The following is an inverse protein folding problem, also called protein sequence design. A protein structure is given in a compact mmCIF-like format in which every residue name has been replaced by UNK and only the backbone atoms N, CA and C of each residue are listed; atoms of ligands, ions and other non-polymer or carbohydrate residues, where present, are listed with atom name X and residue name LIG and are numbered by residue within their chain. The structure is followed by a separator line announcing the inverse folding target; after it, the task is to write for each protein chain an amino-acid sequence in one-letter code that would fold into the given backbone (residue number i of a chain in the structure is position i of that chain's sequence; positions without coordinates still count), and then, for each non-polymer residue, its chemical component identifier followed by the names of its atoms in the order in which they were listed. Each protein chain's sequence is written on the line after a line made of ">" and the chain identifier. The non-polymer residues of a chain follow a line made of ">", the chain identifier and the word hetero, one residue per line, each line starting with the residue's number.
data_IF_347973591564
#
_entry.id   IF_347973591564
#
_cell.length_a   1.000
_cell.length_b   1.000
_cell.length_c   1.000
_cell.angle_alpha   90.00
_cell.angle_beta   90.00
_cell.angle_gamma   90.00
#
_symmetry.space_group_name_H-M   'P 1'
#
loop_
_entity.id
_entity.type
_entity.pdbx_description
1 polymer ?
#
# COMPACT_ATOMS: atom_id res chain seq x y z
N UNK A 1 -2.24 43.48 -45.05
CA UNK A 1 -2.52 42.14 -44.22
C UNK A 1 -2.60 42.77 -42.99
N UNK A 2 -3.39 42.62 -42.14
CA UNK A 2 -4.11 43.11 -40.88
C UNK A 2 -3.11 42.89 -39.61
N UNK A 3 -2.30 43.80 -39.04
CA UNK A 3 -1.75 44.00 -37.58
C UNK A 3 -1.74 43.77 -36.73
N UNK A 4 -3.66 43.40 -36.73
CA UNK A 4 -4.14 43.28 -35.45
C UNK A 4 -4.40 41.69 -35.41
N UNK A 5 -4.19 40.50 -36.02
CA UNK A 5 -4.88 39.56 -35.76
C UNK A 5 -3.61 38.97 -34.84
N UNK A 6 -2.05 39.39 -34.76
CA UNK A 6 -1.15 38.85 -34.66
C UNK A 6 -1.34 39.17 -32.93
N UNK A 7 -1.57 40.00 -32.61
CA UNK A 7 -1.51 40.48 -30.45
C UNK A 7 -2.59 39.76 -29.63
N UNK A 8 -3.68 38.84 -30.41
CA UNK A 8 -4.23 38.04 -29.63
C UNK A 8 -3.71 36.47 -29.69
N UNK A 9 -3.14 36.30 -30.25
CA UNK A 9 -2.76 34.62 -29.91
C UNK A 9 -1.68 34.60 -28.89
N UNK A 10 -0.45 35.43 -28.74
CA UNK A 10 0.38 35.56 -27.47
C UNK A 10 -0.55 35.61 -26.30
N UNK A 11 -1.54 36.57 -26.16
CA UNK A 11 -1.79 36.39 -25.25
C UNK A 11 -2.69 34.89 -24.08
N UNK A 12 -2.79 33.86 -24.53
CA UNK A 12 -3.58 32.88 -24.60
C UNK A 12 -2.20 31.99 -23.72
N UNK A 13 -0.83 31.86 -24.08
CA UNK A 13 -0.36 30.68 -23.77
C UNK A 13 0.76 31.18 -22.31
N UNK A 14 0.00 32.21 -21.70
CA UNK A 14 0.87 32.75 -20.25
C UNK A 14 -0.04 32.50 -18.90
N UNK A 15 -0.33 31.54 -19.17
CA UNK A 15 -1.56 31.47 -17.82
C UNK A 15 -1.43 30.12 -16.86
N UNK A 16 -0.44 29.20 -17.03
CA UNK A 16 0.46 28.16 -16.08
C UNK A 16 1.30 28.06 -15.73
N UNK A 17 1.67 29.13 -15.20
CA UNK A 17 2.84 28.48 -13.78
C UNK A 17 3.15 29.49 -12.91
N UNK A 18 1.52 29.45 -12.27
CA UNK A 18 1.53 30.15 -10.93
C UNK A 18 1.82 28.93 -9.94
N UNK A 19 3.26 29.00 -9.97
CA UNK A 19 3.99 27.88 -8.93
C UNK A 19 3.75 28.90 -7.39
N UNK A 20 2.20 28.57 -7.31
CA UNK A 20 2.04 28.91 -5.65
C UNK A 20 2.87 28.29 -4.34
N UNK A 21 4.08 29.25 -3.93
CA UNK A 21 4.65 28.78 -3.16
C UNK A 21 3.96 29.07 -1.85
N UNK A 22 2.66 28.31 -1.87
CA UNK A 22 1.87 28.69 -0.18
C UNK A 22 3.02 28.72 1.50
N UNK A 23 3.10 29.75 1.80
CA UNK A 23 3.60 29.40 2.60
C UNK A 23 2.15 28.90 4.35
N UNK A 24 3.73 28.33 5.08
CA UNK A 24 3.07 28.00 6.02
C UNK A 24 1.77 28.75 6.59
N UNK A 25 0.71 27.39 6.50
CA UNK A 25 -0.64 28.22 7.77
C UNK A 25 -1.56 27.98 7.06
N UNK A 26 -1.85 27.71 5.91
CA UNK A 26 -3.15 27.78 5.34
C UNK A 26 -4.06 26.78 4.90
N UNK A 27 -5.46 26.28 4.87
CA UNK A 27 -5.66 25.12 4.16
C UNK A 27 -5.82 25.46 2.61
N UNK A 28 -5.38 24.76 2.09
CA UNK A 28 -5.19 24.65 0.10
C UNK A 28 -6.73 24.00 -0.02
N UNK A 29 -7.16 24.38 -1.20
CA UNK A 29 -8.45 23.29 -1.45
C UNK A 29 -7.97 23.40 -3.00
N UNK A 30 -7.22 23.61 -3.88
CA UNK A 30 -6.98 23.40 -5.35
C UNK A 30 -5.74 22.80 -6.18
N UNK A 31 -5.39 22.53 -6.78
CA UNK A 31 -4.30 21.48 -7.83
C UNK A 31 -3.07 22.27 -7.43
N UNK A 32 -2.29 22.11 -7.19
CA UNK A 32 -1.12 22.57 -6.72
C UNK A 32 0.23 21.57 -7.41
N UNK A 33 1.44 22.45 -8.01
CA UNK A 33 2.62 21.87 -7.97
C UNK A 33 2.87 21.18 -7.26
N UNK A 34 3.44 21.44 -6.07
CA UNK A 34 3.88 21.56 -4.60
C UNK A 34 2.93 21.81 -3.66
N UNK A 35 3.35 21.29 -2.50
CA UNK A 35 2.16 21.60 -1.24
C UNK A 35 3.08 21.60 -0.30
N UNK A 36 2.86 22.58 0.73
CA UNK A 36 3.94 22.57 1.87
C UNK A 36 3.66 22.96 3.11
N UNK A 37 1.70 22.96 2.53
CA UNK A 37 1.07 23.32 3.94
C UNK A 37 0.70 22.84 4.99
N UNK A 38 0.07 23.03 5.70
CA UNK A 38 -0.65 22.04 7.71
C UNK A 38 -1.79 21.43 6.82
N UNK A 39 -2.56 21.53 5.87
CA UNK A 39 -3.42 20.95 5.25
C UNK A 39 -3.86 21.36 3.70
N UNK A 40 -4.09 20.25 3.14
CA UNK A 40 -3.82 20.37 1.18
C UNK A 40 -5.19 19.63 1.08
N UNK A 41 -6.05 20.02 0.60
CA UNK A 41 -7.51 19.71 0.05
C UNK A 41 -7.79 19.72 -1.79
N UNK A 42 -7.49 18.61 -1.83
CA UNK A 42 -7.23 18.71 -4.34
C UNK A 42 -6.06 17.66 -4.02
N UNK A 43 -5.32 18.03 -5.36
CA UNK A 43 -4.46 17.29 -5.96
C UNK A 43 -2.82 17.89 -6.02
N UNK A 44 -1.91 17.15 -5.71
CA UNK A 44 -0.71 17.65 -6.17
C UNK A 44 0.34 17.12 -6.68
N UNK A 45 1.23 17.71 -7.24
CA UNK A 45 2.37 16.59 -8.02
C UNK A 45 3.28 16.03 -7.00
N UNK A 46 3.99 17.10 -5.93
CA UNK A 46 4.45 16.29 -4.88
C UNK A 46 3.63 16.99 -3.82
N UNK A 47 3.40 16.56 -2.36
CA UNK A 47 2.79 16.99 -1.36
C UNK A 47 3.78 16.80 0.25
N UNK A 48 4.16 17.97 0.80
CA UNK A 48 4.60 17.54 2.18
C UNK A 48 4.05 17.98 3.10
N UNK A 49 2.28 17.95 3.11
CA UNK A 49 1.86 19.20 4.09
C UNK A 49 1.93 17.61 5.39
N UNK A 50 1.15 18.22 6.52
CA UNK A 50 0.84 17.21 7.56
C UNK A 50 -0.40 16.56 7.23
N UNK A 51 -1.18 16.73 6.36
CA UNK A 51 -2.86 16.03 5.94
C UNK A 51 -2.96 16.38 5.05
N UNK A 52 -3.09 15.57 3.69
CA UNK A 52 -3.50 15.63 2.13
C UNK A 52 -4.61 15.01 2.78
N UNK A 53 -5.91 15.28 1.92
CA UNK A 53 -6.75 14.97 1.56
C UNK A 53 -7.47 15.05 0.31
N UNK A 54 -7.06 14.09 -0.83
CA UNK A 54 -7.17 14.20 -2.62
C UNK A 54 -5.76 13.28 -2.65
N UNK A 55 -5.41 13.80 -3.68
CA UNK A 55 -4.66 13.10 -4.55
C UNK A 55 -3.39 13.36 -4.46
N UNK A 56 -2.23 12.74 -4.72
CA UNK A 56 -1.03 13.22 -4.96
C UNK A 56 0.15 12.14 -6.18
N UNK A 57 0.70 12.69 -7.15
CA UNK A 57 1.80 11.64 -7.39
C UNK A 57 2.88 10.86 -6.76
N UNK A 58 3.46 12.41 -5.69
CA UNK A 58 4.07 12.00 -4.24
C UNK A 58 3.48 12.80 -2.88
N UNK A 59 3.61 11.66 -2.23
CA UNK A 59 3.25 12.41 -0.94
C UNK A 59 4.19 11.75 0.28
N UNK A 60 4.57 13.13 1.16
CA UNK A 60 5.15 12.78 2.18
C UNK A 60 4.36 13.35 3.58
N UNK A 61 3.17 13.31 3.88
CA UNK A 61 2.58 13.92 4.73
C UNK A 61 2.50 12.49 5.86
N UNK A 62 2.20 13.48 7.04
CA UNK A 62 1.73 12.78 8.07
C UNK A 62 0.64 11.99 7.92
N UNK A 63 -0.69 12.28 7.51
CA UNK A 63 -1.59 11.30 7.18
C UNK A 63 -2.10 11.91 5.72
N UNK A 64 -2.28 10.77 4.79
CA UNK A 64 -2.72 10.83 3.52
C UNK A 64 -4.66 10.16 3.57
N UNK A 65 -5.41 10.75 3.32
CA UNK A 65 -6.79 10.41 2.85
C UNK A 65 -7.07 10.48 1.17
N UNK A 66 -6.94 9.10 0.74
CA UNK A 66 -7.11 9.45 -1.00
C UNK A 66 -6.01 8.81 -1.56
N UNK A 67 -5.69 9.00 -2.63
CA UNK A 67 -4.45 8.23 -3.67
C UNK A 67 -3.21 8.78 -3.52
N UNK A 68 -2.36 7.96 -3.90
CA UNK A 68 -0.69 8.73 -3.96
C UNK A 68 -0.27 7.24 -4.98
N UNK A 69 0.51 7.84 -6.11
CA UNK A 69 1.30 6.96 -6.15
C UNK A 69 2.75 6.47 -5.99
N UNK A 70 3.17 7.45 -5.38
CA UNK A 70 4.72 6.85 -3.98
C UNK A 70 3.90 7.54 -2.93
N UNK A 71 3.69 7.02 -1.40
CA UNK A 71 3.43 7.41 -0.04
C UNK A 71 4.29 6.87 0.60
N UNK A 72 4.89 8.22 1.87
CA UNK A 72 5.90 7.86 2.68
C UNK A 72 4.93 8.32 4.24
N UNK A 73 4.08 8.29 3.94
CA UNK A 73 2.92 8.83 4.85
C UNK A 73 3.10 7.78 6.36
N UNK A 74 2.59 8.37 7.65
CA UNK A 74 2.75 7.86 8.75
C UNK A 74 1.23 7.21 8.65
N UNK A 75 0.37 7.56 7.68
CA UNK A 75 -0.91 6.88 8.03
C UNK A 75 -1.75 7.20 6.66
N UNK A 76 -1.28 5.59 5.69
CA UNK A 76 -2.41 6.19 4.79
C UNK A 76 -3.60 5.37 4.67
N UNK A 77 -4.67 6.36 3.97
CA UNK A 77 -5.87 5.60 4.25
C UNK A 77 -6.91 5.57 2.98
N UNK A 78 -6.30 4.92 2.11
CA UNK A 78 -6.85 4.97 0.27
C UNK A 78 -5.76 4.04 -0.23
N UNK A 79 -5.70 4.08 -1.28
CA UNK A 79 -4.64 3.82 -2.22
C UNK A 79 -3.07 3.84 -2.27
N UNK A 80 -2.42 3.06 -2.88
CA UNK A 80 -1.12 3.71 -3.23
C UNK A 80 -0.55 2.66 -4.38
N UNK A 81 0.18 3.01 -5.13
CA UNK A 81 0.95 1.91 -6.35
C UNK A 81 2.06 1.74 -5.01
N UNK A 82 2.64 2.51 -4.28
CA UNK A 82 3.94 2.47 -3.33
C UNK A 82 3.64 2.93 -1.95
N UNK A 83 3.74 2.18 -1.35
CA UNK A 83 3.33 2.48 0.36
C UNK A 83 4.54 2.22 0.94
N UNK A 84 5.16 2.95 1.84
CA UNK A 84 6.06 2.89 3.19
C UNK A 84 5.45 3.44 4.68
N UNK A 85 4.32 3.23 4.50
CA UNK A 85 3.60 4.13 5.50
C UNK A 85 3.95 2.88 7.02
N UNK A 86 3.29 3.80 8.05
CA UNK A 86 3.41 2.79 9.34
C UNK A 86 2.26 2.52 9.22
N UNK A 87 1.07 2.98 8.83
CA UNK A 87 -0.01 2.22 8.77
C UNK A 87 -0.74 2.71 7.69
N UNK A 88 -1.24 1.28 6.81
CA UNK A 88 -1.89 1.87 5.36
C UNK A 88 -3.42 0.77 5.88
N UNK A 89 -4.32 1.19 5.38
CA UNK A 89 -5.81 1.22 5.27
C UNK A 89 -6.55 1.06 3.88
N UNK A 90 -6.07 0.07 3.36
CA UNK A 90 -6.75 0.28 1.84
C UNK A 90 -6.25 -0.73 1.28
N UNK A 91 -5.66 -0.07 0.05
CA UNK A 91 -4.73 -1.26 -1.07
C UNK A 91 -3.49 -0.58 -1.14
N UNK A 92 -2.93 -1.41 -2.29
CA UNK A 92 -1.16 -0.91 -2.72
C UNK A 92 -0.65 -2.31 -3.50
N UNK A 93 -0.41 -1.95 -4.56
CA UNK A 93 0.09 -2.66 -5.44
C UNK A 93 2.09 -3.08 -4.32
N UNK A 94 2.73 -2.13 -4.09
CA UNK A 94 3.63 -2.59 -3.28
C UNK A 94 4.02 -2.16 -1.61
N UNK A 95 3.74 -3.09 -0.91
CA UNK A 95 3.45 -2.28 0.39
C UNK A 95 4.78 -2.47 1.14
N UNK A 96 5.23 -1.58 2.12
CA UNK A 96 6.46 -2.06 3.04
C UNK A 96 6.14 -1.34 4.51
N UNK A 97 4.59 -1.42 5.10
CA UNK A 97 4.21 -0.81 6.01
C UNK A 97 4.58 -1.50 7.19
N UNK A 98 4.86 -1.23 8.56
CA UNK A 98 4.43 -2.07 9.71
C UNK A 98 2.99 -2.73 9.86
N UNK A 99 2.00 -1.90 9.10
CA UNK A 99 0.53 -2.68 9.30
C UNK A 99 -0.33 -2.21 8.31
N UNK A 100 -0.50 -3.24 7.85
CA UNK A 100 -1.43 -3.21 6.65
C UNK A 100 -3.09 -3.85 6.75
N UNK A 101 -3.66 -3.34 6.51
CA UNK A 101 -5.43 -3.54 6.75
C UNK A 101 -5.74 -3.36 5.45
N UNK A 102 -5.85 -4.49 4.46
CA UNK A 102 -6.44 -4.31 3.30
C UNK A 102 -5.91 -5.08 2.15
N UNK A 103 -5.31 -4.59 1.26
CA UNK A 103 -4.67 -5.61 -0.63
C UNK A 103 -3.83 -4.94 -0.64
N UNK A 104 -2.61 -6.00 -0.92
CA UNK A 104 -1.88 -6.01 -1.73
C UNK A 104 -0.89 -6.86 -2.61
N UNK A 105 -0.71 -6.69 -3.81
CA UNK A 105 -0.02 -7.32 -4.71
C UNK A 105 1.34 -8.20 -3.80
N UNK A 106 1.95 -7.30 -3.70
CA UNK A 106 3.24 -7.70 -2.65
C UNK A 106 3.49 -7.20 -1.15
N UNK A 107 3.19 -7.71 -0.61
CA UNK A 107 3.63 -7.15 1.33
C UNK A 107 5.18 -7.47 1.62
N UNK A 108 5.51 -6.10 2.46
CA UNK A 108 6.36 -6.88 3.22
C UNK A 108 6.16 -6.28 4.78
N UNK A 109 5.04 -6.53 5.17
CA UNK A 109 4.75 -5.90 6.66
C UNK A 109 4.96 -6.76 7.68
N UNK A 110 5.28 -5.96 8.91
CA UNK A 110 5.17 -6.80 10.33
C UNK A 110 3.72 -7.37 10.65
N UNK A 111 2.67 -6.52 9.97
CA UNK A 111 1.30 -7.38 10.22
C UNK A 111 0.17 -7.25 9.07
N UNK A 112 -0.08 -7.72 8.33
CA UNK A 112 -1.12 -8.30 7.35
C UNK A 112 -2.26 -9.14 7.58
N UNK A 113 -3.37 -8.00 7.64
CA UNK A 113 -4.92 -8.37 7.86
C UNK A 113 -5.94 -8.12 6.67
N UNK A 114 -5.72 -9.16 5.74
CA UNK A 114 -6.77 -8.90 4.55
C UNK A 114 -5.73 -9.91 3.63
N UNK A 115 -5.43 -10.15 2.39
CA UNK A 115 -4.55 -10.51 1.18
C UNK A 115 -3.60 -9.78 0.76
N UNK A 116 -2.74 -11.07 0.29
CA UNK A 116 -1.72 -10.34 -0.50
C UNK A 116 -1.77 -11.74 -1.50
N UNK A 117 -0.71 -10.95 -2.99
CA UNK A 117 -0.76 -12.25 -4.01
C UNK A 117 1.08 -12.57 -3.01
N UNK A 118 1.62 -11.75 -3.14
CA UNK A 118 2.74 -12.52 -2.33
C UNK A 118 2.98 -11.63 -1.32
N UNK A 119 3.32 -12.29 0.47
CA UNK A 119 3.71 -11.76 1.82
C UNK A 119 4.93 -12.20 2.11
N UNK A 120 5.52 -11.12 2.73
CA UNK A 120 6.65 -12.00 3.72
C UNK A 120 6.50 -11.35 5.10
N UNK A 121 5.31 -10.97 5.67
CA UNK A 121 5.05 -10.30 6.85
C UNK A 121 5.07 -11.55 8.10
N UNK A 122 5.62 -10.82 9.33
CA UNK A 122 5.36 -12.00 10.26
C UNK A 122 4.44 -12.76 11.00
N UNK A 123 3.43 -11.73 10.70
CA UNK A 123 1.95 -12.34 10.83
C UNK A 123 0.98 -11.72 9.29
N UNK A 124 0.55 -13.32 9.36
CA UNK A 124 -0.40 -12.32 8.12
C UNK A 124 -2.40 -13.60 8.89
N UNK A 125 -2.89 -12.31 8.81
CA UNK A 125 -4.70 -13.11 8.88
C UNK A 125 -5.49 -12.73 8.24
N UNK A 126 -5.91 -13.91 7.28
CA UNK A 126 -6.16 -14.01 5.62
C UNK A 126 -5.71 -14.60 4.78
N UNK A 127 -5.54 -14.09 3.48
CA UNK A 127 -5.44 -15.00 2.50
C UNK A 127 -4.01 -14.25 1.69
N UNK A 128 -3.31 -15.64 1.34
CA UNK A 128 -2.09 -15.37 0.04
C UNK A 128 -1.80 -16.41 -1.00
N UNK A 129 -1.31 -15.96 -2.21
CA UNK A 129 -1.68 -16.72 -3.02
C UNK A 129 0.30 -17.62 -2.56
N UNK A 130 1.39 -16.64 -2.28
CA UNK A 130 2.53 -17.00 -1.44
C UNK A 130 2.56 -16.57 -0.18
N UNK A 131 2.64 -17.00 0.80
CA UNK A 131 3.55 -16.48 2.21
C UNK A 131 4.63 -17.17 2.99
N UNK A 132 5.49 -16.25 3.53
CA UNK A 132 6.57 -16.59 3.82
C UNK A 132 6.32 -15.71 5.23
N UNK A 133 5.47 -16.32 5.82
CA UNK A 133 4.90 -15.80 7.06
C UNK A 133 5.64 -16.33 9.00
N UNK A 134 5.67 -15.70 9.50
CA UNK A 134 6.40 -16.62 11.02
C UNK A 134 5.05 -17.31 11.37
N UNK A 135 4.01 -16.66 11.44
CA UNK A 135 2.58 -17.02 11.63
C UNK A 135 1.50 -16.86 10.68
N UNK A 136 0.90 -18.09 9.45
CA UNK A 136 -0.17 -17.37 9.38
C UNK A 136 -1.25 -18.10 9.67
N UNK A 137 -2.43 -17.08 9.87
CA UNK A 137 -3.97 -17.76 10.29
C UNK A 137 -5.21 -17.96 9.17
N UNK A 138 -5.22 -18.46 8.69
CA UNK A 138 -5.89 -18.36 7.16
C UNK A 138 -5.79 -19.23 5.90
N UNK A 139 -5.56 -19.03 5.04
CA UNK A 139 -5.45 -19.80 3.50
C UNK A 139 -4.17 -19.47 2.68
N UNK A 140 -3.53 -20.41 2.36
CA UNK A 140 -2.35 -19.89 0.96
C UNK A 140 -2.47 -20.94 0.41
N UNK A 141 -1.92 -20.90 -1.08
CA UNK A 141 -1.92 -21.79 -2.37
C UNK A 141 -0.58 -22.29 -1.43
N UNK A 142 0.30 -21.60 -1.26
CA UNK A 142 1.96 -22.00 -1.08
C UNK A 142 2.09 -21.13 0.16
N UNK A 143 2.88 -21.76 0.87
CA UNK A 143 3.39 -21.38 2.78
C UNK A 143 4.69 -22.16 2.95
N UNK A 144 5.49 -20.88 3.70
CA UNK A 144 6.25 -21.88 4.43
C UNK A 144 6.56 -20.87 5.94
N UNK A 145 5.45 -21.32 6.93
CA UNK A 145 5.72 -20.49 7.77
C UNK A 145 5.92 -21.39 8.88
N UNK A 146 6.26 -20.90 10.10
CA UNK A 146 6.18 -21.82 11.06
C UNK A 146 5.50 -22.44 11.45
N UNK A 147 4.72 -21.23 11.66
CA UNK A 147 2.72 -21.85 12.57
C UNK A 147 1.78 -21.74 11.32
N UNK A 148 1.03 -22.44 10.63
CA UNK A 148 -0.28 -22.31 9.96
C UNK A 148 -1.25 -23.20 10.65
N UNK A 149 -2.47 -22.02 10.78
CA UNK A 149 -3.12 -22.20 11.50
C UNK A 149 -4.50 -21.97 10.15
N UNK A 150 -4.98 -23.29 10.16
CA UNK A 150 -6.30 -22.87 8.62
C UNK A 150 -6.01 -24.02 7.56
N UNK A 151 -5.86 -23.53 5.91
CA UNK A 151 -5.85 -24.68 4.56
C UNK A 151 -4.34 -23.55 4.10
N UNK A 152 -3.92 -24.87 3.32
CA UNK A 152 -2.19 -24.74 2.15
C UNK A 152 -2.61 -25.75 1.30
N UNK A 153 -2.58 -25.38 0.44
CA UNK A 153 -2.15 -26.38 -1.17
C UNK A 153 -0.67 -27.18 -0.81
N UNK A 154 0.04 -26.69 -0.45
CA UNK A 154 1.73 -26.71 -0.15
C UNK A 154 1.91 -25.77 1.22
N UNK A 155 2.40 -26.61 2.11
CA UNK A 155 3.24 -26.29 3.21
C UNK A 155 4.53 -26.93 3.82
N UNK A 156 5.35 -25.74 3.73
CA UNK A 156 6.77 -26.30 4.65
C UNK A 156 7.08 -25.38 5.88
N UNK A 157 5.94 -25.95 6.81
CA UNK A 157 6.28 -25.47 7.92
C UNK A 157 6.69 -26.53 8.93
N UNK A 158 6.61 -25.64 10.73
CA UNK A 158 7.21 -26.33 11.87
C UNK A 158 5.96 -26.76 12.24
N UNK A 159 4.83 -26.32 12.12
CA UNK A 159 3.74 -26.16 12.71
C UNK A 159 2.36 -26.34 11.97
N UNK A 160 1.69 -27.26 11.66
CA UNK A 160 0.26 -27.06 10.94
C UNK A 160 -0.60 -27.51 11.87
N UNK A 161 -2.08 -26.58 11.93
CA UNK A 161 -3.07 -27.18 12.74
C UNK A 161 -4.21 -26.74 11.26
N UNK A 162 -4.62 -27.65 10.90
CA UNK A 162 -5.87 -27.65 9.82
C UNK A 162 -5.39 -28.81 8.92
N UNK A 163 -5.59 -28.25 7.32
CA UNK A 163 -5.66 -29.03 6.42
C UNK A 163 -4.59 -28.67 4.74
N UNK A 164 -3.88 -29.59 5.05
CA UNK A 164 -2.46 -29.15 3.40
C UNK A 164 -2.95 -30.51 2.58
N UNK A 165 -2.99 -29.82 1.50
CA UNK A 165 -2.74 -30.95 0.13
C UNK A 165 -1.81 -31.89 0.33
N UNK A 166 -0.13 -30.61 0.21
CA UNK A 166 1.06 -31.62 0.43
C UNK A 166 1.42 -30.52 1.68
N UNK A 167 2.52 -31.35 2.85
CA UNK A 167 2.74 -30.94 3.91
C UNK A 167 4.20 -31.53 4.16
N UNK A 168 5.16 -30.22 4.73
CA UNK A 168 6.42 -31.14 5.13
C UNK A 168 6.41 -30.55 6.59
N UNK A 169 5.88 -30.74 7.65
CA UNK A 169 5.66 -30.37 8.65
C UNK A 169 6.43 -31.23 10.50
N UNK A 170 6.73 -30.48 10.92
CA UNK A 170 7.32 -31.84 12.34
C UNK A 170 6.00 -31.65 13.15
N UNK A 171 5.26 -30.95 13.39
CA UNK A 171 3.86 -30.73 13.81
C UNK A 171 2.72 -31.15 13.14
N UNK A 172 1.92 -32.07 12.86
CA UNK A 172 0.68 -31.76 12.23
C UNK A 172 -0.80 -32.55 13.69
N UNK A 173 -1.55 -31.01 13.47
CA UNK A 173 -3.10 -31.04 13.90
C UNK A 173 -3.50 -31.29 12.91
N UNK A 174 -4.08 -32.29 12.36
CA UNK A 174 -5.41 -32.32 11.25
C UNK A 174 -5.19 -33.49 10.10
N UNK A 175 -5.24 -32.85 9.13
CA UNK A 175 -5.03 -33.83 7.71
C UNK A 175 -4.06 -33.56 6.66
N UNK A 176 -3.18 -34.10 6.07
CA UNK A 176 -2.60 -33.37 4.83
C UNK A 176 -2.77 -35.09 4.03
N UNK A 177 -3.42 -35.25 2.96
CA UNK A 177 -3.25 -35.99 1.72
C UNK A 177 -1.81 -36.76 1.02
N UNK A 178 -0.84 -35.61 1.80
CA UNK A 178 0.85 -36.49 0.93
C UNK A 178 1.67 -35.27 2.31
N UNK A 179 1.78 -36.82 3.32
CA UNK A 179 2.86 -36.18 3.92
C UNK A 179 4.28 -36.47 3.73
N UNK A 180 4.99 -35.85 3.45
CA UNK A 180 6.78 -35.97 3.50
C UNK A 180 7.56 -35.75 4.75
N UNK A 181 7.05 -36.68 5.24
CA UNK A 181 8.18 -36.67 6.61
C UNK A 181 9.44 -37.27 5.74
N UNK A 182 10.60 -36.72 6.04
CA UNK A 182 11.59 -36.83 5.98
C UNK A 182 12.28 -36.21 7.61
#
# INVERSE_FOLDING_TARGET
>A
MNKKVLSLAVAAMLTVSASVSASAGSCLKDAVSRGNSSSLKGSASRDNSSSLKGSASRSNSTSLKGSASRDNSSSLKGSASRSNSTSLKGSASRDNSSSLKGSASRSNSTSLKGSASRDNSSSLKGSASRSNSTSLKGSASRSNSTSLKGSASRNNGSSLKGSANRGSSTSLKGSANRDCNC
#
